data_IF_022461443655
#
_entry.id   IF_022461443655
#
_cell.length_a   1.000
_cell.length_b   1.000
_cell.length_c   1.000
_cell.angle_alpha   90.00
_cell.angle_beta   90.00
_cell.angle_gamma   90.00
#
_symmetry.space_group_name_H-M   'P 1'
#
loop_
_entity.id
_entity.type
_entity.pdbx_description
1 polymer ?
#
# COMPACT_ATOMS: atom_id res chain seq x y z
N UNK A 1 12.54 19.35 -6.03
CA UNK A 1 12.17 18.07 -5.18
C UNK A 1 12.56 16.64 -5.80
N UNK A 2 11.62 15.23 -5.84
CA UNK A 2 12.00 14.49 -6.73
C UNK A 2 10.66 14.20 -7.87
N UNK A 3 10.60 15.26 -8.30
CA UNK A 3 9.58 15.21 -9.34
C UNK A 3 8.34 14.18 -8.83
N UNK A 4 8.04 13.72 -8.11
CA UNK A 4 6.94 12.84 -7.65
C UNK A 4 5.61 13.45 -6.87
N UNK A 5 4.91 12.49 -7.42
CA UNK A 5 3.48 12.93 -6.21
C UNK A 5 3.36 11.91 -4.97
N UNK A 6 2.46 11.72 -4.01
CA UNK A 6 1.74 13.11 -3.72
C UNK A 6 3.09 14.18 -3.02
N UNK A 7 2.50 15.43 -3.16
CA UNK A 7 3.12 16.74 -2.42
C UNK A 7 1.78 17.13 -1.49
N UNK A 8 2.79 17.35 -0.36
CA UNK A 8 1.52 17.78 0.82
C UNK A 8 2.08 19.46 0.97
N UNK A 9 1.29 20.51 0.71
CA UNK A 9 1.83 21.66 1.56
C UNK A 9 1.02 21.54 3.54
N UNK A 10 2.41 22.11 4.10
CA UNK A 10 1.68 22.12 5.22
C UNK A 10 1.93 23.89 5.86
N UNK A 11 2.35 24.56 5.09
CA UNK A 11 2.73 26.20 5.62
C UNK A 11 3.08 26.67 4.08
N UNK A 12 3.01 28.58 4.50
CA UNK A 12 3.10 29.19 3.09
C UNK A 12 4.17 28.56 2.05
N UNK A 13 5.45 28.06 3.06
CA UNK A 13 6.38 28.15 1.69
C UNK A 13 7.08 26.14 2.31
N UNK A 14 6.05 25.47 3.26
CA UNK A 14 6.61 24.11 3.59
C UNK A 14 5.82 23.51 3.06
N UNK A 15 6.79 22.17 2.09
CA UNK A 15 6.29 21.17 1.43
C UNK A 15 6.41 19.89 1.58
N UNK A 16 5.79 19.06 2.10
CA UNK A 16 6.28 17.64 2.83
C UNK A 16 5.95 16.43 1.48
N UNK A 17 6.77 15.76 0.94
CA UNK A 17 6.96 14.91 0.15
C UNK A 17 7.05 13.57 0.80
N UNK A 18 6.99 12.19 -0.34
CA UNK A 18 7.10 10.78 -0.08
C UNK A 18 5.41 10.27 1.13
N UNK A 19 4.29 9.61 0.15
CA UNK A 19 3.08 9.60 0.79
C UNK A 19 3.74 9.11 2.39
N UNK A 20 4.81 7.58 2.76
CA UNK A 20 4.51 7.00 3.68
C UNK A 20 4.81 8.33 5.37
N UNK A 21 5.44 9.45 4.51
CA UNK A 21 5.93 10.79 5.68
C UNK A 21 4.70 11.10 5.90
N UNK A 22 3.87 11.56 4.73
CA UNK A 22 2.73 12.76 4.76
C UNK A 22 1.62 11.79 5.75
N UNK A 23 1.30 10.41 5.46
CA UNK A 23 0.63 9.77 6.04
C UNK A 23 0.66 9.94 7.90
N UNK A 24 2.46 9.72 7.99
CA UNK A 24 2.70 9.45 9.71
C UNK A 24 2.55 10.88 10.11
N UNK A 25 2.91 11.99 9.12
CA UNK A 25 2.43 13.56 9.83
C UNK A 25 0.71 14.05 9.85
N UNK A 26 0.22 13.27 9.01
CA UNK A 26 -1.48 13.59 9.13
C UNK A 26 -2.03 12.64 10.23
N UNK A 27 -1.50 11.22 10.59
CA UNK A 27 -1.92 10.65 11.58
C UNK A 27 -1.36 11.26 12.93
N UNK A 28 -0.49 11.87 13.18
CA UNK A 28 0.01 12.30 14.59
C UNK A 28 -1.19 12.56 15.11
N UNK A 29 -1.89 11.85 16.93
CA UNK A 29 -2.31 11.96 17.46
C UNK A 29 -3.43 11.48 17.37
N UNK A 30 -3.65 10.70 16.02
CA UNK A 30 -5.26 9.88 15.94
C UNK A 30 -4.70 8.63 16.20
N UNK A 31 -5.98 7.86 16.37
CA UNK A 31 -6.19 6.05 16.79
C UNK A 31 -5.21 5.45 14.97
N UNK A 32 -5.32 6.28 14.09
CA UNK A 32 -4.23 5.41 12.96
C UNK A 32 -2.91 5.15 13.07
N UNK A 33 -2.36 6.20 14.00
CA UNK A 33 -0.76 5.62 14.46
C UNK A 33 -0.84 5.55 15.60
N UNK A 34 -0.37 4.48 16.46
CA UNK A 34 0.20 4.31 17.56
C UNK A 34 1.28 5.04 18.71
N UNK A 35 1.15 5.63 19.28
CA UNK A 35 1.66 7.19 19.83
C UNK A 35 2.93 6.80 20.20
N UNK A 36 3.42 5.28 20.50
CA UNK A 36 4.73 4.88 21.15
C UNK A 36 5.22 3.26 20.55
N UNK A 37 6.21 3.06 21.08
CA UNK A 37 6.59 1.96 21.36
C UNK A 37 6.38 0.68 20.17
N UNK A 38 6.26 -0.76 20.75
CA UNK A 38 6.81 -1.79 19.63
C UNK A 38 5.45 -1.62 18.28
N UNK A 39 4.53 -0.78 18.87
CA UNK A 39 3.40 -1.20 17.53
C UNK A 39 3.91 0.16 16.64
N UNK A 40 4.26 1.03 16.92
CA UNK A 40 5.20 2.23 16.49
C UNK A 40 6.08 2.10 15.59
N UNK A 41 6.97 1.05 15.80
CA UNK A 41 8.30 0.37 15.14
C UNK A 41 7.24 -0.58 13.79
N UNK A 42 6.42 -1.18 14.16
CA UNK A 42 5.54 -2.49 13.33
C UNK A 42 4.98 -1.55 12.15
N UNK A 43 4.46 -0.48 12.78
CA UNK A 43 3.46 0.83 11.58
C UNK A 43 4.75 0.76 10.51
N UNK A 44 5.72 1.35 11.32
CA UNK A 44 7.05 1.90 10.47
C UNK A 44 7.43 0.61 9.13
N UNK A 45 7.50 -0.49 9.93
CA UNK A 45 7.98 -1.63 9.24
C UNK A 45 7.06 -2.07 8.20
N UNK A 46 6.33 -2.23 8.11
CA UNK A 46 4.91 -1.90 7.00
C UNK A 46 5.13 -1.22 6.47
N UNK A 47 5.48 -0.19 6.50
CA UNK A 47 5.55 0.94 5.26
C UNK A 47 6.67 0.87 4.83
N UNK A 48 8.19 0.52 5.60
CA UNK A 48 8.93 -0.02 4.63
C UNK A 48 9.03 -1.15 3.85
N UNK A 49 8.04 -1.95 3.90
CA UNK A 49 8.23 -3.44 3.16
C UNK A 49 7.17 -2.78 2.33
N UNK A 50 6.10 -1.95 2.18
CA UNK A 50 5.05 -1.47 1.51
C UNK A 50 6.29 -0.54 0.18
N UNK A 51 7.06 0.78 0.60
CA UNK A 51 8.09 0.94 -0.11
C UNK A 51 9.61 -0.06 -1.05
N UNK A 52 9.58 -1.02 -0.28
CA UNK A 52 10.81 -1.47 -0.85
C UNK A 52 10.51 -2.98 -1.35
N UNK A 53 9.24 -3.65 -1.05
CA UNK A 53 9.25 -4.80 -1.51
C UNK A 53 7.27 -5.04 -2.34
N UNK A 54 7.25 -4.26 -2.08
CA UNK A 54 5.09 -4.15 -2.77
C UNK A 54 5.24 -3.41 -3.75
N UNK A 55 5.21 -2.07 -3.31
CA UNK A 55 5.25 -0.98 -4.74
C UNK A 55 6.17 -0.99 -5.78
N UNK A 56 7.15 -1.45 -5.76
CA UNK A 56 8.61 -1.17 -6.86
C UNK A 56 7.77 -2.51 -8.08
N UNK A 57 7.21 -3.12 -7.32
CA UNK A 57 6.07 -4.81 -8.24
C UNK A 57 5.03 -4.18 -8.62
N UNK A 58 4.29 -4.10 -7.58
CA UNK A 58 2.79 -3.96 -7.84
C UNK A 58 2.57 -2.91 -8.49
N UNK A 59 2.55 -1.46 -7.90
CA UNK A 59 2.73 -0.57 -8.49
C UNK A 59 3.45 -0.38 -10.19
N UNK A 60 4.45 -0.87 -10.18
CA UNK A 60 5.34 -0.70 -11.36
C UNK A 60 4.57 -1.94 -12.35
N UNK A 61 3.90 -2.98 -12.32
CA UNK A 61 2.98 -3.48 -13.26
C UNK A 61 2.01 -3.06 -13.55
N UNK A 62 1.03 -2.41 -12.60
CA UNK A 62 0.15 -1.80 -12.69
C UNK A 62 0.17 -0.87 -13.55
N UNK A 63 0.90 0.56 -13.45
CA UNK A 63 1.45 1.34 -14.27
C UNK A 63 1.69 0.54 -15.76
N UNK A 64 2.77 -0.14 -16.16
CA UNK A 64 3.02 -0.57 -17.38
C UNK A 64 1.87 -1.39 -17.99
N UNK A 65 0.95 -2.40 -17.18
CA UNK A 65 -0.14 -2.49 -18.02
C UNK A 65 -1.50 -2.01 -17.89
N UNK A 66 -1.69 -1.10 -17.38
CA UNK A 66 -3.07 -0.27 -17.17
C UNK A 66 -2.85 1.01 -17.82
N UNK A 67 -1.78 1.71 -17.44
CA UNK A 67 -1.70 2.86 -18.34
C UNK A 67 -1.01 3.05 -19.13
N UNK A 68 0.26 2.40 -20.14
CA UNK A 68 0.85 2.20 -21.17
C UNK A 68 0.11 1.09 -21.59
N UNK A 69 -0.35 0.32 -21.70
CA UNK A 69 -1.07 -0.90 -22.47
C UNK A 69 -0.17 -1.68 -22.87
N UNK A 70 0.59 -2.36 -21.47
CA UNK A 70 1.41 -3.08 -21.74
C UNK A 70 2.75 -3.21 -22.94
N UNK A 71 3.37 -1.90 -23.66
CA UNK A 71 4.17 -2.30 -24.90
C UNK A 71 4.84 -3.19 -24.97
N UNK A 72 5.38 -3.58 -25.92
CA UNK A 72 6.12 -4.69 -25.95
C UNK A 72 7.53 -4.38 -25.46
N UNK A 73 7.82 -3.11 -25.85
CA UNK A 73 9.26 -2.28 -25.24
C UNK A 73 9.41 -2.75 -23.79
N UNK A 74 7.97 -2.92 -23.13
CA UNK A 74 8.33 -2.71 -21.52
C UNK A 74 7.95 -4.15 -20.65
N UNK A 75 7.45 -5.27 -21.70
CA UNK A 75 6.95 -6.60 -21.62
C UNK A 75 8.08 -7.15 -20.60
N UNK A 76 9.05 -7.35 -21.31
CA UNK A 76 10.17 -7.76 -20.15
C UNK A 76 9.92 -7.63 -18.57
N UNK A 77 10.28 -6.04 -18.70
CA UNK A 77 9.95 -5.29 -17.36
C UNK A 77 8.99 -6.12 -16.27
N UNK A 78 7.87 -5.34 -16.55
CA UNK A 78 6.30 -6.00 -16.59
C UNK A 78 6.33 -7.77 -16.24
N UNK A 79 7.15 -8.44 -16.89
CA UNK A 79 7.07 -10.02 -16.60
C UNK A 79 8.27 -10.08 -15.43
N UNK A 80 8.94 -9.23 -15.14
CA UNK A 80 10.19 -9.57 -13.86
C UNK A 80 9.52 -8.85 -12.97
N UNK A 81 8.26 -8.02 -12.41
CA UNK A 81 7.73 -7.83 -11.44
C UNK A 81 6.97 -8.52 -10.95
N UNK A 82 6.59 -9.56 -11.72
CA UNK A 82 5.62 -10.61 -11.62
C UNK A 82 5.88 -11.24 -9.91
N UNK A 83 7.11 -12.06 -10.10
CA UNK A 83 7.40 -12.90 -9.35
C UNK A 83 7.67 -11.96 -7.96
N UNK A 84 8.09 -11.02 -7.41
CA UNK A 84 8.17 -10.11 -6.70
C UNK A 84 7.26 -9.53 -6.42
N UNK A 85 6.15 -9.49 -6.49
CA UNK A 85 4.91 -8.59 -6.36
C UNK A 85 3.97 -9.85 -6.02
N UNK A 86 3.79 -11.40 -6.34
CA UNK A 86 3.28 -12.23 -5.83
C UNK A 86 3.79 -12.53 -4.58
N UNK A 87 5.62 -12.56 -4.26
CA UNK A 87 6.67 -12.58 -3.26
C UNK A 87 5.43 -11.94 -2.35
N UNK A 88 5.63 -10.41 -2.24
CA UNK A 88 4.93 -9.30 -1.51
C UNK A 88 3.57 -9.99 -0.63
N UNK A 89 2.60 -10.29 -1.81
CA UNK A 89 1.57 -10.77 -1.57
C UNK A 89 1.15 -12.02 -0.89
N UNK A 90 2.29 -12.91 -1.19
CA UNK A 90 2.43 -13.81 0.09
C UNK A 90 2.74 -13.83 1.45
N UNK A 91 3.48 -12.85 1.73
CA UNK A 91 4.25 -12.15 3.31
C UNK A 91 3.11 -11.52 4.04
N UNK A 92 2.13 -10.65 3.10
CA UNK A 92 1.06 -9.89 3.50
C UNK A 92 -0.17 -10.80 3.91
N UNK A 93 -0.67 -11.87 3.11
CA UNK A 93 -1.71 -12.99 3.06
C UNK A 93 -1.29 -13.92 4.44
N UNK A 94 -0.40 -14.44 4.44
CA UNK A 94 0.60 -15.27 5.56
C UNK A 94 0.37 -14.26 7.02
N UNK A 95 0.38 -12.95 6.86
CA UNK A 95 0.91 -11.93 7.96
C UNK A 95 -0.59 -11.66 8.53
N UNK A 96 -1.65 -11.70 7.95
CA UNK A 96 -3.19 -11.74 8.26
C UNK A 96 -3.90 -12.63 8.39
N UNK A 97 -3.43 -14.05 8.44
CA UNK A 97 -3.65 -15.35 8.97
C UNK A 97 -3.93 -14.98 10.39
N UNK A 98 -5.18 -14.68 10.90
CA UNK A 98 -5.90 -14.63 12.32
C UNK A 98 -5.83 -13.07 12.60
N UNK A 99 -5.41 -12.21 11.32
CA UNK A 99 -5.52 -10.58 12.34
C UNK A 99 -6.53 -10.03 11.04
N UNK A 100 -7.00 -8.67 11.57
CA UNK A 100 -7.72 -8.28 10.93
C UNK A 100 -6.83 -7.00 10.35
N UNK A 101 -6.10 -6.65 10.70
CA UNK A 101 -4.87 -5.47 10.11
C UNK A 101 -4.03 -5.75 10.50
N UNK A 102 -2.42 -4.76 9.90
CA UNK A 102 -1.41 -5.61 9.91
C UNK A 102 -0.63 -4.84 11.30
N UNK A 103 -1.04 -4.08 12.01
CA UNK A 103 -0.55 -3.85 13.48
C UNK A 103 -1.99 -4.23 14.10
N UNK A 104 -1.92 -4.52 15.51
CA UNK A 104 -2.96 -4.41 17.07
C UNK A 104 -4.01 -5.12 16.30
N UNK A 105 -5.40 -4.47 16.84
CA UNK A 105 -6.65 -4.58 16.44
C UNK A 105 -7.53 -3.53 15.94
N UNK A 106 -6.65 -2.74 15.30
CA UNK A 106 -7.67 -1.49 14.81
C UNK A 106 -7.03 -0.84 13.64
N UNK A 107 -7.47 -0.23 12.73
CA UNK A 107 -6.49 -0.08 11.26
C UNK A 107 -5.73 0.77 11.31
N UNK A 108 -4.83 1.47 11.30
CA UNK A 108 -3.38 2.04 11.36
C UNK A 108 -2.88 2.69 9.71
N UNK A 109 -1.90 3.20 9.87
CA UNK A 109 -1.86 3.67 7.96
C UNK A 109 -0.74 2.89 7.60
N UNK A 110 -0.12 1.33 8.10
CA UNK A 110 0.28 0.58 7.88
C UNK A 110 -0.49 -0.10 6.40
N UNK A 111 -2.06 -0.11 7.48
CA UNK A 111 -2.77 -0.66 6.39
C UNK A 111 -3.36 0.74 5.32
N UNK A 112 -3.47 1.82 5.71
CA UNK A 112 -3.52 2.86 4.71
C UNK A 112 -2.58 2.79 3.61
N UNK A 113 -1.25 2.04 3.79
CA UNK A 113 -0.51 2.39 3.02
C UNK A 113 -0.14 1.25 2.09
N UNK A 114 -0.21 0.26 2.39
CA UNK A 114 -0.62 -1.42 1.59
C UNK A 114 -1.62 -1.64 0.88
N UNK A 115 -3.02 -0.51 1.50
CA UNK A 115 -4.21 -1.11 0.60
C UNK A 115 -4.23 0.08 -0.70
N UNK A 116 -3.50 1.09 -0.88
CA UNK A 116 -3.26 1.53 -2.25
C UNK A 116 -3.30 1.24 -3.32
N UNK A 117 -2.49 0.12 -3.35
CA UNK A 117 -1.78 -0.61 -4.47
C UNK A 117 -2.81 -2.27 -4.22
N UNK A 118 -2.73 -2.78 -3.57
CA UNK A 118 -3.54 -3.98 -2.77
C UNK A 118 -4.50 -3.97 -3.50
N UNK A 119 -5.59 -3.06 -3.18
CA UNK A 119 -6.97 -3.31 -3.91
C UNK A 119 -7.17 -3.64 -5.01
N UNK A 120 -6.34 -2.74 -6.27
CA UNK A 120 -6.16 -2.55 -7.75
C UNK A 120 -4.90 -3.47 -8.03
N UNK A 121 -4.30 -4.72 -7.59
CA UNK A 121 -3.21 -5.28 -8.17
C UNK A 121 -3.46 -6.14 -8.77
N UNK A 122 -5.09 -6.38 -9.16
CA UNK A 122 -5.64 -7.34 -10.40
C UNK A 122 -5.24 -6.12 -11.68
N UNK A 123 -5.17 -5.10 -11.86
CA UNK A 123 -4.44 -4.03 -12.71
C UNK A 123 -3.17 -4.15 -13.40
N UNK A 124 -2.08 -4.91 -12.26
CA UNK A 124 -0.92 -4.97 -12.98
C UNK A 124 -1.01 -6.46 -13.26
N UNK A 125 -1.89 -7.44 -13.39
CA UNK A 125 -2.22 -8.87 -13.48
C UNK A 125 -1.66 -9.51 -12.36
N UNK A 126 -1.86 -9.01 -10.95
CA UNK A 126 -1.67 -10.11 -9.86
C UNK A 126 -3.44 -10.60 -9.77
N UNK A 127 -3.19 -11.79 -9.09
CA UNK A 127 -4.45 -12.71 -9.21
C UNK A 127 -4.67 -12.64 -7.65
N UNK A 128 -5.84 -12.04 -7.35
CA UNK A 128 -5.95 -12.30 -5.92
C UNK A 128 -6.51 -13.22 -4.69
N UNK A 129 -7.39 -14.31 -6.31
CA UNK A 129 -8.43 -15.19 -5.55
C UNK A 129 -7.46 -15.82 -4.98
N UNK A 130 -6.11 -16.56 -4.16
CA UNK A 130 -5.55 -17.21 -3.63
C UNK A 130 -5.32 -16.71 -2.64
N UNK A 131 -5.13 -15.22 -2.08
CA UNK A 131 -4.93 -14.27 -1.37
C UNK A 131 -5.89 -14.30 -0.08
N UNK A 132 -6.33 -15.26 0.43
CA UNK A 132 -7.91 -15.58 1.09
C UNK A 132 -8.23 -14.06 2.55
N UNK A 133 -6.94 -14.06 3.10
CA UNK A 133 -6.74 -13.22 4.08
C UNK A 133 -6.68 -11.75 3.58
N UNK A 134 -5.42 -11.37 2.48
CA UNK A 134 -5.63 -10.13 2.00
C UNK A 134 -7.29 -9.78 1.07
N UNK A 135 -7.93 -11.13 0.55
CA UNK A 135 -9.30 -10.30 -0.09
C UNK A 135 -10.04 -10.17 1.31
N UNK A 136 -9.91 -10.95 2.68
CA UNK A 136 -11.05 -10.16 3.49
C UNK A 136 -10.51 -9.02 4.29
N UNK A 137 -9.42 -8.61 4.51
CA UNK A 137 -8.48 -7.57 4.91
C UNK A 137 -9.08 -6.43 3.91
N UNK A 138 -8.96 -6.15 2.73
CA UNK A 138 -9.77 -5.17 1.76
C UNK A 138 -10.78 -5.47 2.19
N UNK A 139 -11.46 -6.27 2.24
CA UNK A 139 -13.35 -5.66 2.74
C UNK A 139 -13.51 -5.11 3.77
N UNK A 140 -12.63 -5.16 4.58
CA UNK A 140 -12.61 -5.00 5.93
C UNK A 140 -12.75 -3.29 5.72
N UNK A 141 -11.52 -3.17 5.16
CA UNK A 141 -10.92 -1.58 5.22
C UNK A 141 -12.20 -0.68 4.08
N UNK A 142 -12.49 -1.71 3.22
CA UNK A 142 -13.59 -0.76 2.75
C UNK A 142 -15.23 -0.64 3.18
N UNK A 143 -14.79 -1.17 4.24
CA UNK A 143 -16.20 -1.76 4.99
C UNK A 143 -16.18 -0.43 6.80
N UNK A 144 -14.80 -0.09 6.30
CA UNK A 144 -14.77 1.39 7.58
C UNK A 144 -15.74 2.26 7.43
N UNK A 145 -16.30 3.16 8.41
CA UNK A 145 -16.51 4.30 8.70
C UNK A 145 -15.63 5.12 7.71
N UNK A 146 -16.22 6.03 6.89
CA UNK A 146 -15.72 7.23 6.22
C UNK A 146 -14.99 6.97 4.80
N UNK A 147 -14.82 5.31 4.69
CA UNK A 147 -14.22 5.37 3.76
C UNK A 147 -14.82 5.61 2.45
N UNK A 148 -13.78 5.95 1.34
CA UNK A 148 -14.47 6.25 0.49
C UNK A 148 -13.38 6.15 -0.90
N UNK A 149 -13.85 5.28 -1.92
CA UNK A 149 -13.06 4.78 -3.00
C UNK A 149 -13.07 5.59 -4.29
N UNK A 150 -11.53 5.12 -4.85
CA UNK A 150 -11.25 6.13 -5.76
C UNK A 150 -11.68 6.36 -7.40
N UNK A 151 -13.07 5.85 -7.48
CA UNK A 151 -13.41 5.56 -8.12
C UNK A 151 -15.40 6.10 -7.77
N UNK A 152 -15.49 7.25 -8.40
CA UNK A 152 -16.91 7.77 -7.35
C UNK A 152 -18.00 6.79 -7.99
#
# INVERSE_FOLDING_TARGET
GNEKIPVLQVGESEFLVESNAILNFLAEGSALLPGSGLDRAKVLQWQFFEQYSHEPYIAVARFINKYLGLPESRKEEYLSKQEGGNRALSVMDSHLAGRDYFVGDSPTIADISLYAYTHVAHEGGFDLSGYQNIVRWLRRIESLPGYCGMTP
#
